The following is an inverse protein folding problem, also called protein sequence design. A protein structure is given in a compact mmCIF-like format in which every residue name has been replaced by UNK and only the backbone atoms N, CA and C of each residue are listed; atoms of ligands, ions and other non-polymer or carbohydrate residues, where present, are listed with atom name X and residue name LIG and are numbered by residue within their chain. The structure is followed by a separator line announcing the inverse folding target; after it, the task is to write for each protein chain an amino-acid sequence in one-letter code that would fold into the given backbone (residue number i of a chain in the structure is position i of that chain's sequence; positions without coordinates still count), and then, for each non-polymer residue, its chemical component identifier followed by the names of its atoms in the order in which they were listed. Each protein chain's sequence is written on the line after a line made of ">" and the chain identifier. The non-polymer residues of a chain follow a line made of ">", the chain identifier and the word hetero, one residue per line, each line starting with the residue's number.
data_IF_203329416432
#
_entry.id   IF_203329416432
#
_cell.length_a   1.000
_cell.length_b   1.000
_cell.length_c   1.000
_cell.angle_alpha   90.00
_cell.angle_beta   90.00
_cell.angle_gamma   90.00
#
_symmetry.space_group_name_H-M   'P 1'
#
loop_
_entity.id
_entity.type
_entity.pdbx_description
1 polymer ?
#
# COMPACT_ATOMS: atom_id res chain seq x y z
N UNK A 1 3.02 -25.34 5.42
CA UNK A 1 3.68 -26.09 6.78
C UNK A 1 2.59 -27.64 7.06
N UNK A 2 0.85 -26.84 7.79
CA UNK A 2 -0.21 -28.62 7.75
C UNK A 2 -0.13 -28.99 6.63
N UNK A 3 -0.19 -28.94 5.62
CA UNK A 3 -0.47 -29.99 4.35
C UNK A 3 0.69 -30.57 4.41
N UNK A 4 2.21 -30.57 4.63
CA UNK A 4 3.42 -31.40 4.27
C UNK A 4 3.29 -32.50 5.78
N UNK A 5 2.57 -31.89 6.62
CA UNK A 5 2.66 -32.76 7.82
C UNK A 5 1.46 -33.64 7.72
N UNK A 6 0.35 -33.18 7.48
CA UNK A 6 -0.64 -33.88 7.13
C UNK A 6 -0.35 -35.17 6.29
N UNK A 7 0.25 -35.01 5.11
CA UNK A 7 0.85 -35.91 4.15
C UNK A 7 1.46 -37.00 4.56
N UNK A 8 2.54 -36.99 5.56
CA UNK A 8 2.98 -37.62 6.29
C UNK A 8 2.96 -38.32 7.52
N UNK A 9 0.68 -38.30 7.99
CA UNK A 9 0.26 -38.62 8.76
C UNK A 9 0.84 -38.10 9.87
N UNK A 10 1.44 -37.05 10.08
CA UNK A 10 1.90 -36.53 11.43
C UNK A 10 0.45 -35.28 11.33
N UNK A 11 -0.41 -35.55 13.14
CA UNK A 11 -1.24 -34.59 12.99
C UNK A 11 -0.17 -33.81 14.21
N UNK A 12 -0.95 -32.48 13.66
CA UNK A 12 -0.53 -31.24 14.47
C UNK A 12 -1.90 -31.24 15.74
N UNK A 13 -1.22 -30.80 17.16
CA UNK A 13 -1.82 -30.27 18.54
C UNK A 13 -1.03 -29.28 18.66
N UNK A 14 -2.13 -28.45 19.42
CA UNK A 14 -1.79 -27.41 20.59
C UNK A 14 -2.50 -27.21 22.02
N UNK A 15 -1.65 -26.83 22.38
CA UNK A 15 -2.27 -26.99 23.86
C UNK A 15 -3.89 -26.48 24.27
N UNK A 16 -3.90 -25.46 23.44
CA UNK A 16 -5.24 -24.99 24.06
C UNK A 16 -6.27 -25.28 22.57
N UNK A 17 -6.22 -25.82 21.55
CA UNK A 17 -7.41 -25.84 20.30
C UNK A 17 -7.47 -27.54 20.37
N UNK A 18 -6.40 -28.58 20.70
CA UNK A 18 -6.39 -29.82 20.83
C UNK A 18 -5.62 -29.98 19.16
N UNK A 19 -6.34 -30.93 18.19
CA UNK A 19 -5.90 -31.55 17.29
C UNK A 19 -6.67 -30.66 16.26
N UNK A 20 -5.41 -29.92 15.65
CA UNK A 20 -5.81 -29.05 14.44
C UNK A 20 -6.10 -29.33 13.41
N UNK A 21 -7.63 -29.22 12.81
CA UNK A 21 -7.75 -29.51 11.94
C UNK A 21 -8.27 -28.53 10.49
N UNK A 22 -8.56 -28.91 8.96
CA UNK A 22 -8.54 -27.82 8.02
C UNK A 22 -9.16 -27.15 8.76
N UNK A 23 -10.82 -26.88 9.14
CA UNK A 23 -11.66 -26.26 9.76
C UNK A 23 -11.07 -25.17 10.52
N UNK A 24 -10.43 -25.66 11.51
CA UNK A 24 -9.76 -24.90 12.29
C UNK A 24 -9.07 -24.14 12.11
N UNK A 25 -8.38 -24.63 10.86
CA UNK A 25 -7.30 -23.14 10.23
C UNK A 25 -8.31 -22.23 9.17
N UNK A 26 -9.06 -22.59 8.50
CA UNK A 26 -9.89 -22.02 8.28
C UNK A 26 -10.78 -20.91 8.75
N UNK A 27 -11.21 -21.02 10.43
CA UNK A 27 -12.05 -20.35 11.06
C UNK A 27 -10.89 -19.30 11.73
N UNK A 28 -9.95 -19.79 11.90
CA UNK A 28 -8.64 -18.84 12.75
C UNK A 28 -8.37 -17.94 11.59
N UNK A 29 -8.08 -18.30 10.69
CA UNK A 29 -7.74 -17.38 9.10
C UNK A 29 -8.54 -16.83 8.88
N UNK A 30 -9.79 -16.86 9.10
CA UNK A 30 -11.34 -15.88 9.06
C UNK A 30 -11.75 -14.64 10.23
N UNK A 31 -10.79 -15.31 11.55
CA UNK A 31 -10.94 -14.92 12.61
C UNK A 31 -10.00 -14.00 12.35
N UNK A 32 -8.73 -14.16 12.06
CA UNK A 32 -7.73 -13.39 12.38
C UNK A 32 -7.90 -11.85 11.19
N UNK A 33 -8.43 -12.36 9.90
CA UNK A 33 -8.49 -11.46 8.71
C UNK A 33 -9.13 -10.27 9.00
N UNK A 34 -10.36 -10.74 9.78
CA UNK A 34 -11.91 -9.53 10.48
C UNK A 34 -10.89 -9.06 11.81
N UNK A 35 -10.43 -9.57 12.98
CA UNK A 35 -9.73 -9.13 13.76
C UNK A 35 -8.38 -7.82 13.35
N UNK A 36 -8.06 -8.21 12.12
CA UNK A 36 -6.88 -6.83 11.46
C UNK A 36 -7.64 -5.84 10.81
N UNK A 37 -8.94 -6.23 10.34
CA UNK A 37 -9.44 -4.88 10.31
C UNK A 37 -10.19 -3.70 11.18
N UNK A 38 -10.46 -4.73 12.41
CA UNK A 38 -11.11 -4.07 13.21
C UNK A 38 -10.08 -3.07 14.11
N UNK A 39 -9.14 -4.03 14.89
CA UNK A 39 -7.78 -3.21 15.01
C UNK A 39 -7.32 -2.40 14.24
N UNK A 40 -7.44 -2.38 12.88
CA UNK A 40 -6.66 -1.06 12.23
C UNK A 40 -7.41 0.04 12.25
N UNK A 41 -8.97 -0.24 12.55
CA UNK A 41 -10.46 1.14 12.86
C UNK A 41 -9.64 1.04 13.95
N UNK A 42 -9.55 0.80 14.73
CA UNK A 42 -9.67 1.16 16.49
C UNK A 42 -8.34 2.01 16.60
N UNK A 43 -7.13 1.60 15.76
CA UNK A 43 -6.11 2.52 15.59
C UNK A 43 -6.03 3.41 15.26
N UNK A 44 -7.05 3.64 13.96
CA UNK A 44 -7.12 5.00 12.95
C UNK A 44 -7.95 5.01 14.62
N UNK A 45 -8.93 5.30 14.86
CA UNK A 45 -9.89 6.02 15.70
C UNK A 45 -9.26 6.72 17.26
N UNK A 46 -8.34 5.48 17.30
CA UNK A 46 -7.02 5.92 18.77
C UNK A 46 -6.07 6.82 18.16
N UNK A 47 -5.56 6.81 17.10
CA UNK A 47 -4.47 7.82 16.76
C UNK A 47 -5.18 9.79 16.30
N UNK A 48 -6.07 9.63 15.63
CA UNK A 48 -7.44 10.83 16.00
C UNK A 48 -7.47 11.36 17.49
N UNK A 49 -8.28 10.82 18.25
CA UNK A 49 -8.35 10.83 19.61
C UNK A 49 -6.96 11.33 19.99
N UNK A 50 -5.43 10.84 19.88
CA UNK A 50 -4.94 11.11 20.40
C UNK A 50 -4.21 12.69 19.74
N UNK A 51 -4.27 12.93 18.48
CA UNK A 51 -4.41 13.56 17.42
C UNK A 51 -4.96 14.87 18.20
N UNK A 52 -6.30 14.65 18.61
CA UNK A 52 -6.86 15.84 19.17
C UNK A 52 -6.75 16.12 20.60
N UNK A 53 -5.82 15.38 20.99
CA UNK A 53 -5.30 15.63 22.41
C UNK A 53 -3.68 16.62 22.41
N UNK A 54 -3.72 16.47 21.17
CA UNK A 54 -2.32 17.28 20.63
C UNK A 54 -1.14 16.31 21.23
N UNK A 55 -1.09 15.38 21.18
CA UNK A 55 -0.61 14.30 21.95
C UNK A 55 -0.21 13.51 20.04
N UNK A 56 1.05 14.16 19.47
CA UNK A 56 1.33 12.98 18.24
C UNK A 56 1.85 11.92 18.68
N UNK A 57 1.68 10.93 18.10
CA UNK A 57 2.39 9.57 18.17
C UNK A 57 3.51 9.36 17.70
N UNK A 58 4.18 10.03 16.69
CA UNK A 58 5.76 10.74 16.55
C UNK A 58 5.73 11.97 16.97
N UNK A 59 6.13 11.53 18.24
CA UNK A 59 6.95 12.97 19.15
C UNK A 59 7.66 13.86 18.34
N UNK A 60 7.42 15.33 18.36
CA UNK A 60 7.95 16.08 17.64
C UNK A 60 9.98 15.69 18.17
N UNK A 61 10.28 15.16 16.57
CA UNK A 61 11.60 14.81 16.60
C UNK A 61 11.95 16.28 16.34
N UNK A 62 13.43 16.24 17.42
CA UNK A 62 14.17 17.05 17.93
C UNK A 62 13.32 18.59 17.98
N UNK A 63 11.94 18.39 19.13
CA UNK A 63 11.43 19.46 19.31
C UNK A 63 11.19 20.71 18.59
N UNK A 64 10.77 20.35 17.45
CA UNK A 64 10.00 21.36 16.65
C UNK A 64 8.18 21.52 17.18
N UNK A 65 8.05 22.40 17.37
CA UNK A 65 6.41 22.82 17.11
C UNK A 65 5.76 22.10 16.39
N UNK A 66 4.68 21.29 16.00
CA UNK A 66 4.16 21.32 14.73
C UNK A 66 3.22 22.44 14.28
N UNK A 67 3.71 22.95 13.77
CA UNK A 67 3.03 24.31 13.18
C UNK A 67 1.69 23.86 12.32
N UNK A 68 0.75 23.66 12.50
CA UNK A 68 -0.75 24.18 11.71
C UNK A 68 -1.10 25.26 10.92
N UNK A 69 -1.36 24.90 9.71
CA UNK A 69 -1.98 26.11 8.62
C UNK A 69 -0.53 27.11 8.60
N UNK A 70 0.08 27.40 7.51
CA UNK A 70 1.08 28.79 7.22
C UNK A 70 0.82 28.81 5.96
N UNK A 71 -0.55 29.76 5.49
CA UNK A 71 -0.30 30.29 3.53
C UNK A 71 0.58 31.14 3.51
N UNK A 72 1.57 31.35 4.65
CA UNK A 72 2.98 32.24 4.12
C UNK A 72 4.04 31.52 3.70
N UNK A 73 4.41 29.80 3.83
CA UNK A 73 4.91 29.06 3.54
C UNK A 73 4.51 28.17 2.28
N UNK A 74 3.29 28.69 1.96
CA UNK A 74 3.30 27.83 0.54
C UNK A 74 4.24 28.31 -0.61
N UNK A 75 4.70 27.10 -0.90
CA UNK A 75 5.90 27.31 -1.88
C UNK A 75 5.23 27.49 -3.03
N UNK A 76 3.75 26.76 -3.33
CA UNK A 76 3.12 26.54 -4.34
C UNK A 76 1.56 27.81 -3.81
N UNK A 77 1.30 28.73 -4.78
CA UNK A 77 0.00 29.25 -4.44
C UNK A 77 -1.30 28.32 -4.60
N UNK A 78 -2.07 27.80 -3.57
CA UNK A 78 -3.48 27.51 -3.29
C UNK A 78 -4.08 26.96 -4.57
N UNK A 79 -4.75 28.18 -4.99
CA UNK A 79 -5.13 27.97 -6.48
C UNK A 79 -4.38 26.92 -7.53
N UNK A 80 -3.26 27.34 -7.50
CA UNK A 80 -2.63 26.38 -8.24
C UNK A 80 -2.04 24.99 -7.92
N UNK A 81 -1.94 24.98 -6.39
CA UNK A 81 -2.02 23.32 -6.32
C UNK A 81 -3.59 22.65 -6.51
N UNK A 82 -4.50 23.67 -6.15
CA UNK A 82 -5.92 22.96 -6.48
C UNK A 82 -6.30 22.76 -8.35
N UNK A 83 -5.95 23.68 -8.74
CA UNK A 83 -6.03 23.05 -10.45
C UNK A 83 -5.03 21.99 -10.67
N UNK A 84 -4.15 21.49 -10.27
CA UNK A 84 -2.94 20.78 -10.33
C UNK A 84 -4.04 19.45 -9.67
N UNK A 85 -4.57 19.67 -8.88
CA UNK A 85 -5.34 18.67 -8.09
C UNK A 85 -6.86 18.09 -9.12
N UNK A 86 -7.05 18.85 -9.44
CA UNK A 86 -8.22 19.04 -10.32
C UNK A 86 -8.14 18.01 -11.43
N UNK A 87 -6.45 18.64 -11.95
CA UNK A 87 -6.41 18.70 -13.31
C UNK A 87 -5.56 16.67 -13.40
N UNK A 88 -5.32 16.67 -11.83
CA UNK A 88 -5.02 15.21 -11.64
C UNK A 88 -6.03 14.52 -11.35
N UNK A 89 -7.30 14.71 -10.91
CA UNK A 89 -8.54 13.79 -11.07
C UNK A 89 -9.14 13.30 -12.13
N UNK A 90 -8.86 14.76 -13.05
CA UNK A 90 -9.60 14.28 -14.42
C UNK A 90 -8.20 13.67 -15.33
N UNK A 91 -6.98 13.63 -15.19
CA UNK A 91 -6.08 12.89 -15.83
C UNK A 91 -5.72 11.56 -15.06
N UNK A 92 -6.74 11.37 -13.78
CA UNK A 92 -6.56 9.75 -13.04
C UNK A 92 -6.94 9.02 -13.93
N UNK A 93 -5.65 8.41 -15.22
CA UNK A 93 -5.85 7.81 -16.69
C UNK A 93 -7.19 6.58 -15.95
N UNK A 94 -7.76 6.42 -16.37
CA UNK A 94 -9.17 5.35 -16.68
C UNK A 94 -8.17 3.73 -16.03
N UNK A 95 -8.37 3.46 -14.89
CA UNK A 95 -7.61 2.62 -14.35
C UNK A 95 -7.89 1.74 -15.70
N UNK A 96 -7.10 1.27 -16.80
CA UNK A 96 -7.48 0.13 -17.69
C UNK A 96 -8.15 -1.13 -16.19
N UNK A 97 -9.50 -1.31 -16.96
CA UNK A 97 -10.13 -2.34 -16.18
C UNK A 97 -9.45 -3.87 -16.09
N UNK A 98 -9.72 -4.11 -14.97
CA UNK A 98 -8.62 -5.02 -14.60
C UNK A 98 -9.11 -6.44 -15.52
N UNK A 99 -10.02 -6.21 -16.55
CA UNK A 99 -10.26 -7.38 -17.41
C UNK A 99 -8.93 -7.17 -18.86
N UNK A 100 -8.29 -5.59 -19.44
CA UNK A 100 -7.27 -6.04 -19.80
C UNK A 100 -6.16 -6.01 -19.81
N UNK A 101 -6.04 -5.73 -18.02
CA UNK A 101 -4.77 -6.01 -17.37
C UNK A 101 -4.37 -7.63 -17.71
N UNK A 102 -5.34 -8.69 -17.16
CA UNK A 102 -5.26 -10.24 -17.38
C UNK A 102 -4.47 -10.42 -18.77
N UNK A 103 -4.44 -9.91 -19.45
CA UNK A 103 -3.80 -10.01 -21.26
C UNK A 103 -2.75 -9.10 -21.46
N UNK A 104 -2.13 -8.48 -20.49
CA UNK A 104 -0.61 -8.11 -20.85
C UNK A 104 0.57 -8.74 -19.86
N UNK A 105 1.82 -9.26 -20.31
CA UNK A 105 2.52 -10.25 -19.37
C UNK A 105 2.79 -9.09 -18.27
N UNK A 106 2.99 -9.75 -16.95
CA UNK A 106 3.41 -8.95 -16.24
C UNK A 106 4.34 -7.54 -16.18
N UNK A 107 5.40 -7.92 -16.92
CA UNK A 107 6.45 -6.81 -17.27
C UNK A 107 6.15 -5.60 -17.81
N UNK A 108 4.87 -5.73 -18.94
CA UNK A 108 4.37 -4.86 -19.15
C UNK A 108 4.15 -3.15 -18.74
N UNK A 109 4.20 -3.63 -17.06
CA UNK A 109 3.20 -2.54 -16.00
C UNK A 109 4.89 -2.15 -15.39
N UNK A 110 6.07 -2.92 -15.40
CA UNK A 110 7.34 -2.57 -14.87
C UNK A 110 7.81 -0.90 -15.46
N UNK A 111 8.04 -0.13 -14.49
CA UNK A 111 8.55 1.12 -15.08
C UNK A 111 9.85 0.86 -15.73
N UNK A 112 10.29 1.38 -16.90
CA UNK A 112 11.63 1.49 -17.69
C UNK A 112 12.67 1.51 -16.31
N UNK A 113 13.42 0.64 -16.56
CA UNK A 113 14.72 0.86 -15.41
C UNK A 113 15.63 2.41 -15.53
N UNK A 114 15.63 2.67 -16.75
CA UNK A 114 16.11 4.26 -17.20
C UNK A 114 15.20 5.18 -17.53
N UNK A 115 15.64 6.64 -17.17
CA UNK A 115 14.65 7.69 -17.67
C UNK A 115 14.55 7.64 -18.84
N UNK A 116 15.41 7.03 -19.59
CA UNK A 116 15.88 7.26 -21.12
C UNK A 116 15.10 6.55 -22.14
N UNK A 117 15.24 4.97 -21.84
CA UNK A 117 14.40 3.91 -22.01
C UNK A 117 13.49 4.39 -23.26
N UNK A 118 13.95 3.78 -24.37
CA UNK A 118 12.58 4.30 -25.49
C UNK A 118 12.25 5.79 -26.16
N UNK A 119 13.12 6.39 -25.19
CA UNK A 119 13.33 7.88 -25.52
C UNK A 119 14.31 8.29 -26.51
N UNK A 120 15.46 7.66 -26.59
CA UNK A 120 16.50 7.96 -27.17
C UNK A 120 17.04 6.69 -28.33
N UNK A 121 17.22 7.06 -29.33
CA UNK A 121 17.86 6.36 -30.27
C UNK A 121 19.25 6.25 -30.50
N UNK A 122 20.04 5.73 -31.54
CA UNK A 122 21.47 6.00 -31.99
C UNK A 122 20.91 6.51 -33.50
N UNK A 123 21.40 7.45 -33.93
CA UNK A 123 21.36 8.01 -35.87
C UNK A 123 22.34 7.27 -36.16
N UNK A 124 23.21 6.39 -35.97
CA UNK A 124 23.84 5.61 -36.93
C UNK A 124 23.52 4.61 -37.16
N UNK A 125 22.60 3.65 -35.77
CA UNK A 125 22.43 2.38 -35.86
C UNK A 125 20.76 2.02 -35.79
N UNK A 126 19.82 3.00 -35.26
CA UNK A 126 18.88 2.99 -35.17
C UNK A 126 18.10 2.29 -33.47
N UNK A 127 18.92 1.86 -33.05
CA UNK A 127 19.13 1.02 -31.47
C UNK A 127 18.78 2.18 -30.62
N UNK A 128 17.87 1.83 -30.00
CA UNK A 128 16.82 2.10 -28.58
C UNK A 128 18.45 1.98 -27.35
N UNK A 129 18.33 3.08 -26.66
CA UNK A 129 18.92 2.75 -25.67
C UNK A 129 18.35 2.11 -24.58
N UNK A 130 18.76 0.92 -24.33
CA UNK A 130 18.24 0.17 -22.73
C UNK A 130 18.20 0.21 -21.71
#
# INVERSE_FOLDING_TARGET
>A
MFDRLRFRGILLATRKEGIVTPLHIGMIGTINAEQLSANSDKMRDALVGHHAMGKNPGGSAYGYEKRIESPALGIVPLELWDRVKFRQATLARTAKTRTEMTSLPFFAQQRPRYLLTGKMTCGSCGASYA
#
